data_IF_064126018279
#
_entry.id   IF_064126018279
#
_cell.length_a   1.000
_cell.length_b   1.000
_cell.length_c   1.000
_cell.angle_alpha   90.00
_cell.angle_beta   90.00
_cell.angle_gamma   90.00
#
_symmetry.space_group_name_H-M   'P 1'
#
loop_
_entity.id
_entity.type
_entity.pdbx_description
1 polymer ?
#
# COMPACT_ATOMS: atom_id res chain seq x y z
N UNK A 1 21.24 -17.86 4.83
CA UNK A 1 20.21 -17.01 4.90
C UNK A 1 20.05 -17.64 6.78
N UNK A 2 20.37 -18.59 6.86
CA UNK A 2 20.00 -18.81 8.66
C UNK A 2 20.84 -18.57 9.81
N UNK A 3 22.68 -18.26 9.22
CA UNK A 3 23.44 -17.39 9.71
C UNK A 3 22.96 -16.03 10.12
N UNK A 4 22.74 -15.48 9.07
CA UNK A 4 22.04 -14.03 9.45
C UNK A 4 20.93 -13.82 9.83
N UNK A 5 20.00 -14.71 10.06
CA UNK A 5 18.85 -14.80 11.02
C UNK A 5 18.89 -15.03 12.08
N UNK A 6 20.14 -15.39 12.50
CA UNK A 6 20.56 -15.62 13.77
C UNK A 6 21.31 -14.83 14.86
N UNK A 7 21.48 -13.72 13.72
CA UNK A 7 22.61 -12.18 14.02
C UNK A 7 21.19 -11.41 14.92
N UNK A 8 22.23 -10.73 16.05
CA UNK A 8 21.23 -9.64 16.85
C UNK A 8 20.90 -8.23 15.36
N UNK A 9 19.83 -7.47 15.59
CA UNK A 9 19.58 -6.36 14.86
C UNK A 9 20.63 -5.62 14.54
N UNK A 10 21.49 -5.16 15.13
CA UNK A 10 22.67 -4.46 15.00
C UNK A 10 23.84 -5.32 14.32
N UNK A 11 24.26 -6.10 13.96
CA UNK A 11 24.52 -7.73 13.77
C UNK A 11 24.47 -7.37 11.98
N UNK A 12 23.30 -7.74 11.91
CA UNK A 12 22.41 -7.59 10.45
C UNK A 12 22.75 -6.29 9.80
N UNK A 13 22.34 -5.11 10.78
CA UNK A 13 22.39 -3.88 10.06
C UNK A 13 24.12 -3.38 9.71
N UNK A 14 24.82 -4.13 10.77
CA UNK A 14 26.69 -4.00 10.18
C UNK A 14 27.01 -4.48 8.85
N UNK A 15 26.55 -5.97 8.77
CA UNK A 15 26.69 -6.67 7.71
C UNK A 15 25.88 -5.80 6.31
N UNK A 16 24.73 -5.42 6.83
CA UNK A 16 24.01 -4.86 5.01
C UNK A 16 24.84 -3.96 4.81
N UNK A 17 25.20 -3.16 5.86
CA UNK A 17 25.57 -2.01 5.71
C UNK A 17 27.60 -2.12 4.94
N UNK A 18 28.37 -2.62 5.25
CA UNK A 18 29.21 -3.29 5.05
C UNK A 18 29.17 -3.27 3.75
N UNK A 19 28.63 -4.72 3.21
CA UNK A 19 28.13 -5.46 2.42
C UNK A 19 27.89 -4.15 0.98
N UNK A 20 26.57 -3.70 1.07
CA UNK A 20 25.71 -2.72 0.29
C UNK A 20 26.59 -1.06 0.41
N UNK A 21 27.41 -0.74 0.91
CA UNK A 21 27.42 0.56 0.99
C UNK A 21 28.95 0.97 1.38
N UNK A 22 29.77 -0.05 2.19
CA UNK A 22 31.24 0.18 2.07
C UNK A 22 31.90 -0.59 1.32
N UNK A 23 31.19 -2.31 0.97
CA UNK A 23 32.18 -2.78 0.00
C UNK A 23 31.74 -2.40 -1.06
N UNK A 24 30.53 -2.00 -1.74
CA UNK A 24 29.68 -2.01 -2.71
C UNK A 24 29.60 -0.35 -2.73
N UNK A 25 28.97 0.39 -3.78
CA UNK A 25 28.50 1.38 -4.48
C UNK A 25 27.06 1.13 -4.16
N UNK A 26 26.76 2.28 -3.46
CA UNK A 26 25.32 2.17 -2.80
C UNK A 26 24.26 2.68 -3.80
N UNK A 27 24.04 2.06 -5.19
CA UNK A 27 23.47 2.18 -6.13
C UNK A 27 21.86 1.82 -6.42
N UNK A 28 21.59 0.87 -5.40
CA UNK A 28 20.16 0.51 -5.94
C UNK A 28 19.26 1.72 -5.15
N UNK A 29 17.63 1.71 -5.81
CA UNK A 29 16.93 2.85 -4.73
C UNK A 29 16.96 2.48 -3.48
N UNK A 30 16.71 0.90 -2.88
CA UNK A 30 16.78 0.76 -1.10
C UNK A 30 17.98 1.53 -0.81
N UNK A 31 19.20 1.32 -1.13
CA UNK A 31 20.26 2.18 -1.01
C UNK A 31 20.56 3.23 -0.64
N UNK A 32 20.07 4.31 -1.72
CA UNK A 32 19.88 5.65 -2.22
C UNK A 32 19.11 6.06 -0.96
N UNK A 33 17.72 5.32 -0.92
CA UNK A 33 16.82 5.55 -0.18
C UNK A 33 17.41 6.04 1.29
N UNK A 34 18.03 4.81 2.01
CA UNK A 34 18.63 5.24 3.48
C UNK A 34 19.71 6.34 3.47
N UNK A 35 20.53 6.52 2.34
CA UNK A 35 21.72 7.83 1.95
C UNK A 35 20.85 9.15 2.19
N UNK A 36 19.50 9.24 0.91
CA UNK A 36 18.31 10.25 1.04
C UNK A 36 18.14 10.68 2.86
N UNK A 37 17.52 9.56 3.40
CA UNK A 37 17.09 9.77 5.00
C UNK A 37 18.07 10.44 5.87
N UNK A 38 18.87 9.64 5.74
CA UNK A 38 20.39 10.12 6.71
C UNK A 38 20.60 11.86 6.58
N UNK A 39 20.63 11.75 4.93
CA UNK A 39 20.85 13.60 4.57
C UNK A 39 19.99 14.08 4.99
N UNK A 40 18.82 13.85 4.48
CA UNK A 40 17.63 14.73 4.81
C UNK A 40 17.49 15.32 6.57
N UNK A 41 17.75 14.17 7.64
CA UNK A 41 17.82 14.21 9.02
C UNK A 41 19.40 14.94 9.17
N UNK A 42 20.22 15.49 8.60
CA UNK A 42 21.32 15.93 8.77
C UNK A 42 22.28 15.27 8.70
N UNK A 43 22.39 13.88 8.63
CA UNK A 43 23.77 13.17 9.10
C UNK A 43 24.63 12.81 8.03
N UNK A 44 25.43 12.90 7.85
CA UNK A 44 27.15 12.74 6.50
C UNK A 44 26.81 10.92 7.07
N UNK A 45 27.04 10.94 6.14
CA UNK A 45 27.09 9.03 5.39
C UNK A 45 28.77 9.09 4.75
N UNK A 46 29.28 9.93 4.60
CA UNK A 46 30.03 10.10 4.02
C UNK A 46 31.28 9.46 4.28
N UNK A 47 31.42 9.53 6.05
CA UNK A 47 32.60 9.22 7.05
C UNK A 47 32.13 7.72 7.43
N UNK A 48 31.10 6.90 6.52
CA UNK A 48 30.70 5.83 6.64
C UNK A 48 30.95 5.20 8.69
N UNK A 49 30.29 5.79 9.24
CA UNK A 49 30.80 5.79 10.79
C UNK A 49 28.89 5.29 10.68
N UNK A 50 28.59 4.42 10.99
CA UNK A 50 27.50 3.52 11.11
C UNK A 50 27.06 3.42 13.19
N UNK A 51 28.02 3.30 13.93
CA UNK A 51 28.11 3.54 15.28
C UNK A 51 27.44 5.17 15.49
N UNK A 52 28.29 6.17 15.26
CA UNK A 52 28.14 7.36 15.02
C UNK A 52 26.16 7.83 15.07
N UNK A 53 25.88 7.48 13.93
CA UNK A 53 24.24 7.23 13.29
C UNK A 53 23.49 6.50 14.13
N UNK A 54 23.87 5.57 14.71
CA UNK A 54 23.09 4.46 15.80
C UNK A 54 22.94 5.82 17.33
N UNK A 55 23.82 6.66 17.20
CA UNK A 55 24.30 6.65 18.60
C UNK A 55 22.51 8.18 18.53
N UNK A 56 23.08 8.70 17.43
CA UNK A 56 22.52 10.09 17.19
C UNK A 56 20.76 9.27 17.10
N UNK A 57 20.43 8.14 16.69
CA UNK A 57 18.72 7.61 16.39
C UNK A 57 18.28 7.00 17.75
N UNK A 58 19.44 6.59 18.73
CA UNK A 58 19.25 6.44 20.11
C UNK A 58 18.96 7.62 21.08
N UNK A 59 19.15 8.96 20.46
CA UNK A 59 18.99 10.03 21.09
C UNK A 59 17.50 11.03 21.04
N UNK A 60 16.95 10.38 19.95
CA UNK A 60 15.65 10.89 20.01
C UNK A 60 14.12 10.68 20.40
N UNK A 61 13.73 11.38 20.61
CA UNK A 61 12.08 10.68 21.48
C UNK A 61 11.27 10.34 20.04
N UNK A 62 10.32 9.16 20.60
CA UNK A 62 9.49 8.79 19.41
C UNK A 62 8.75 9.94 18.91
N UNK A 63 7.77 10.85 19.39
CA UNK A 63 6.97 11.71 18.79
C UNK A 63 7.52 12.39 18.34
N UNK A 64 8.70 13.12 19.01
CA UNK A 64 9.49 13.88 18.28
C UNK A 64 9.65 13.60 17.01
N UNK A 65 10.11 12.65 16.64
CA UNK A 65 10.47 11.93 15.47
C UNK A 65 9.75 11.61 14.38
N UNK A 66 8.39 10.97 15.05
CA UNK A 66 7.40 10.93 14.32
C UNK A 66 7.42 12.36 13.56
N UNK A 67 7.05 13.26 14.35
CA UNK A 67 6.90 14.99 13.30
C UNK A 67 7.76 15.31 12.64
N UNK A 68 9.00 15.18 12.82
CA UNK A 68 10.33 15.46 12.01
C UNK A 68 10.63 14.45 11.12
N UNK A 69 9.57 12.85 11.10
CA UNK A 69 9.86 12.55 9.75
C UNK A 69 8.71 12.97 8.52
N UNK A 70 7.43 13.39 9.14
CA UNK A 70 6.00 14.01 8.66
C UNK A 70 6.67 15.35 7.99
N UNK A 71 7.18 15.92 8.54
CA UNK A 71 7.54 17.52 8.39
C UNK A 71 8.75 17.32 6.99
N UNK A 72 9.30 16.82 7.37
CA UNK A 72 10.44 16.14 6.66
C UNK A 72 10.25 16.33 5.28
N UNK A 73 8.81 14.91 4.93
CA UNK A 73 8.10 14.64 4.05
C UNK A 73 7.36 15.00 3.06
N UNK A 74 7.13 15.87 4.09
CA UNK A 74 5.58 16.63 3.77
C UNK A 74 4.65 16.20 3.82
N UNK A 75 4.29 15.18 4.75
CA UNK A 75 3.04 14.39 4.56
C UNK A 75 2.24 14.68 5.78
N UNK A 76 0.48 14.70 5.64
CA UNK A 76 0.08 15.28 6.83
C UNK A 76 -0.67 13.93 7.22
N UNK A 77 -0.99 13.12 6.22
CA UNK A 77 -1.41 11.67 7.14
C UNK A 77 -1.26 10.65 6.70
N UNK A 78 -0.83 9.53 7.28
CA UNK A 78 -0.27 8.14 7.78
C UNK A 78 -1.63 7.09 7.46
N UNK A 79 -1.81 6.73 6.22
CA UNK A 79 -2.63 5.99 6.60
C UNK A 79 -2.53 4.06 6.73
N UNK A 80 -2.57 3.62 7.52
CA UNK A 80 -1.64 2.37 9.00
C UNK A 80 -2.66 0.72 7.71
N UNK A 81 -1.58 -0.13 7.69
CA UNK A 81 -2.35 -1.82 7.21
C UNK A 81 -2.48 -2.04 8.50
N UNK A 82 -3.82 -2.33 9.26
CA UNK A 82 -4.17 -2.58 10.18
C UNK A 82 -5.25 -4.18 10.32
N UNK A 83 -4.65 -5.08 10.75
CA UNK A 83 -4.94 -6.64 10.64
C UNK A 83 -5.46 -7.32 11.48
N UNK A 84 -6.63 -7.28 12.16
CA UNK A 84 -7.57 -8.31 12.90
C UNK A 84 -7.00 -9.89 13.62
N UNK A 85 -5.82 -10.10 12.26
CA UNK A 85 -5.61 -11.56 12.22
C UNK A 85 -3.87 -11.15 12.73
N UNK A 86 -3.53 -10.22 13.19
CA UNK A 86 -2.10 -9.69 13.44
C UNK A 86 -2.02 -10.08 15.38
N UNK A 87 -1.17 -10.85 15.73
CA UNK A 87 -0.93 -11.19 17.02
C UNK A 87 -0.86 -10.34 18.00
N UNK A 88 0.11 -9.58 17.61
CA UNK A 88 0.83 -8.11 18.09
C UNK A 88 0.15 -7.12 18.07
N UNK A 89 -1.14 -6.78 16.90
CA UNK A 89 -1.79 -5.32 16.72
C UNK A 89 -3.08 -5.44 17.32
N UNK A 90 -3.72 -7.10 17.41
CA UNK A 90 -5.17 -7.37 17.86
C UNK A 90 -5.17 -6.56 19.49
N UNK A 91 -4.21 -7.15 20.41
CA UNK A 91 -4.42 -6.50 22.22
C UNK A 91 -4.63 -5.18 21.81
N UNK A 92 -4.21 -4.77 21.17
CA UNK A 92 -3.91 -2.98 21.25
C UNK A 92 -5.11 -2.23 20.85
N UNK A 93 -5.55 -2.74 19.87
CA UNK A 93 -7.33 -2.67 19.28
C UNK A 93 -8.44 -2.71 20.49
N UNK A 94 -8.13 -3.92 21.00
CA UNK A 94 -8.56 -4.28 22.09
C UNK A 94 -8.99 -3.66 23.66
N UNK A 95 -7.63 -3.36 23.63
CA UNK A 95 -7.31 -2.28 25.05
C UNK A 95 -7.67 -1.02 24.95
N UNK A 96 -7.69 -0.48 23.39
CA UNK A 96 -8.16 1.15 23.11
C UNK A 96 -6.92 1.83 23.12
N UNK A 97 -6.49 2.50 22.78
CA UNK A 97 -4.70 3.91 22.88
C UNK A 97 -5.25 4.73 22.60
N UNK A 98 -4.87 6.15 23.16
CA UNK A 98 -5.17 7.30 22.72
C UNK A 98 -4.31 7.74 20.57
N UNK A 99 -5.52 8.08 19.64
CA UNK A 99 -5.32 8.15 18.50
C UNK A 99 -4.33 9.66 18.13
N UNK A 100 -3.06 9.37 17.34
CA UNK A 100 -2.99 10.38 16.69
C UNK A 100 -3.46 10.25 15.13
N UNK A 101 -4.47 11.40 15.46
CA UNK A 101 -4.96 12.00 14.72
C UNK A 101 -4.20 12.06 13.22
N UNK A 102 -3.09 12.40 13.29
CA UNK A 102 -2.30 11.90 11.39
C UNK A 102 -2.09 10.52 11.13
N UNK A 103 -2.81 9.44 12.47
CA UNK A 103 -2.94 8.17 11.47
C UNK A 103 -3.94 7.77 11.38
N UNK A 104 -4.59 7.23 10.15
CA UNK A 104 -5.85 6.94 9.27
C UNK A 104 -5.82 5.00 9.81
N UNK A 105 -6.56 4.39 9.66
CA UNK A 105 -6.88 3.12 9.32
C UNK A 105 -7.27 2.43 8.38
N UNK A 106 -6.62 1.33 7.72
CA UNK A 106 -7.39 0.30 6.68
C UNK A 106 -7.41 -1.56 7.66
N UNK A 107 -8.48 -1.51 7.12
CA UNK A 107 -9.02 -3.09 7.57
C UNK A 107 -8.03 -4.34 6.68
N UNK A 108 -6.73 -4.89 6.93
CA UNK A 108 -6.40 -5.99 6.26
C UNK A 108 -7.03 -7.25 6.35
N UNK A 109 -7.47 -7.98 5.21
CA UNK A 109 -8.23 -8.86 5.39
C UNK A 109 -7.59 -10.11 4.55
N UNK A 110 -6.16 -10.20 4.21
CA UNK A 110 -5.54 -11.28 3.73
C UNK A 110 -5.78 -12.79 4.73
N UNK A 111 -6.20 -12.68 5.41
CA UNK A 111 -6.18 -14.44 6.07
C UNK A 111 -7.46 -14.56 5.95
N UNK A 112 -8.78 -13.97 5.86
CA UNK A 112 -9.75 -14.23 5.89
C UNK A 112 -10.39 -14.89 4.47
N UNK A 113 -9.82 -13.95 3.22
CA UNK A 113 -9.63 -14.54 1.88
C UNK A 113 -9.01 -15.87 1.48
N UNK A 114 -7.56 -15.71 1.85
CA UNK A 114 -6.50 -16.70 1.31
C UNK A 114 -6.60 -17.92 2.18
N UNK A 115 -6.84 -17.94 3.74
CA UNK A 115 -6.73 -18.77 4.16
C UNK A 115 -7.88 -19.37 5.41
N UNK A 116 -8.46 -19.42 4.70
CA UNK A 116 -10.05 -19.93 5.37
C UNK A 116 -10.20 -20.33 6.50
N UNK A 117 -9.81 -21.81 6.77
CA UNK A 117 -9.88 -22.64 7.16
C UNK A 117 -8.78 -22.62 8.63
N UNK A 118 -7.86 -21.34 8.59
CA UNK A 118 -6.74 -21.11 9.46
C UNK A 118 -7.82 -19.70 10.27
N UNK A 119 -8.48 -19.19 9.95
CA UNK A 119 -9.34 -17.98 10.05
C UNK A 119 -10.50 -18.39 10.86
N UNK A 120 -11.43 -19.67 10.22
CA UNK A 120 -12.47 -19.91 11.01
C UNK A 120 -12.33 -20.25 12.41
N UNK A 121 -11.72 -21.04 13.35
CA UNK A 121 -11.34 -21.28 14.26
C UNK A 121 -10.89 -19.79 15.26
N UNK A 122 -10.37 -19.23 14.55
CA UNK A 122 -9.88 -17.87 15.18
C UNK A 122 -11.33 -16.82 15.45
N UNK A 123 -12.01 -16.49 14.17
CA UNK A 123 -13.44 -16.16 14.25
C UNK A 123 -13.83 -17.02 15.15
N UNK A 124 -14.52 -17.54 14.89
CA UNK A 124 -15.24 -18.80 16.33
C UNK A 124 -15.00 -18.56 18.04
N UNK A 125 -13.98 -19.00 17.68
CA UNK A 125 -12.79 -18.14 19.52
C UNK A 125 -13.00 -17.15 19.60
N UNK A 126 -13.30 -15.65 18.81
CA UNK A 126 -13.51 -14.24 19.11
C UNK A 126 -15.39 -14.41 18.82
N UNK A 127 -16.22 -15.37 18.78
CA UNK A 127 -17.15 -15.05 19.23
C UNK A 127 -18.45 -15.38 17.71
N UNK A 128 -17.61 -15.44 16.53
CA UNK A 128 -18.37 -15.43 15.55
C UNK A 128 -18.86 -16.58 15.10
N UNK A 129 -20.15 -16.65 14.65
CA UNK A 129 -20.45 -18.58 14.45
C UNK A 129 -20.54 -18.62 12.63
N UNK A 130 -19.49 -19.05 12.28
CA UNK A 130 -18.76 -19.38 11.19
C UNK A 130 -18.44 -20.69 11.57
N UNK A 131 -18.48 -21.09 10.08
CA UNK A 131 -18.58 -22.63 9.86
C UNK A 131 -17.72 -23.30 8.60
N UNK A 132 -16.17 -23.59 8.39
CA UNK A 132 -15.96 -23.83 7.34
C UNK A 132 -16.44 -24.36 6.13
N UNK A 133 -17.43 -24.75 6.19
CA UNK A 133 -18.29 -24.83 4.76
C UNK A 133 -19.49 -23.99 4.51
N UNK A 134 -19.22 -22.90 5.00
CA UNK A 134 -20.07 -22.14 5.10
C UNK A 134 -21.45 -21.81 4.96
N UNK A 135 -21.95 -23.00 6.20
CA UNK A 135 -23.25 -23.44 6.37
C UNK A 135 -23.73 -22.03 7.66
N UNK A 136 -25.38 -22.59 7.44
CA UNK A 136 -25.80 -21.38 8.79
C UNK A 136 -25.96 -20.01 8.38
N UNK A 137 -25.22 -19.21 9.29
CA UNK A 137 -24.85 -18.31 9.31
C UNK A 137 -23.79 -17.57 9.29
N UNK A 138 -22.71 -18.04 8.37
CA UNK A 138 -21.14 -18.42 8.01
C UNK A 138 -20.75 -16.57 7.21
N UNK A 139 -22.10 -16.06 6.59
CA UNK A 139 -21.52 -15.32 5.98
C UNK A 139 -22.03 -13.78 6.69
N UNK A 140 -23.14 -13.77 7.34
CA UNK A 140 -23.57 -12.80 8.05
C UNK A 140 -22.69 -12.51 9.38
N UNK A 141 -22.57 -13.24 9.34
CA UNK A 141 -21.39 -13.36 11.02
C UNK A 141 -19.80 -12.84 10.85
N UNK A 142 -19.47 -13.41 9.03
CA UNK A 142 -18.06 -12.70 8.57
C UNK A 142 -18.29 -11.43 8.27
N UNK A 143 -19.90 -10.91 7.99
CA UNK A 143 -19.98 -9.33 7.65
C UNK A 143 -19.99 -8.55 9.07
N UNK A 144 -20.83 -9.15 9.73
CA UNK A 144 -20.35 -9.01 11.47
C UNK A 144 -19.43 -8.74 11.81
N UNK A 145 -18.13 -9.65 11.78
CA UNK A 145 -16.67 -9.02 12.16
C UNK A 145 -16.11 -8.20 11.42
N UNK A 146 -16.46 -8.28 10.28
CA UNK A 146 -16.15 -6.95 9.30
C UNK A 146 -16.29 -5.57 9.81
N UNK A 147 -18.13 -5.30 10.40
CA UNK A 147 -18.56 -3.98 10.54
C UNK A 147 -18.01 -3.66 12.29
N UNK A 148 -17.30 -4.92 12.80
CA UNK A 148 -16.84 -4.82 14.37
C UNK A 148 -15.59 -3.82 13.80
N UNK A 149 -15.02 -4.58 13.33
CA UNK A 149 -13.43 -3.93 12.91
C UNK A 149 -13.63 -2.83 12.00
N UNK A 150 -14.28 -2.86 11.12
CA UNK A 150 -14.59 -1.65 10.29
C UNK A 150 -14.28 -0.02 11.58
N UNK A 151 -15.31 -0.67 12.29
CA UNK A 151 -15.92 0.55 13.12
C UNK A 151 -14.96 0.44 14.12
N UNK A 152 -14.15 -0.45 14.92
CA UNK A 152 -13.13 -0.43 15.58
C UNK A 152 -12.12 0.56 15.25
N UNK A 153 -11.63 0.44 14.08
CA UNK A 153 -10.66 1.00 13.48
C UNK A 153 -10.83 2.68 12.99
N UNK A 154 -12.31 3.04 12.72
CA UNK A 154 -12.65 4.16 11.77
C UNK A 154 -11.88 3.93 10.29
N UNK A 155 -11.96 2.55 9.87
CA UNK A 155 -11.50 2.19 8.34
C UNK A 155 -11.58 2.97 7.47
N UNK A 156 -10.98 3.38 6.24
CA UNK A 156 -11.15 4.26 4.91
C UNK A 156 -10.87 3.61 3.96
N UNK A 157 -11.25 2.06 4.35
CA UNK A 157 -11.21 1.15 3.27
C UNK A 157 -10.53 -0.59 3.79
N UNK A 158 -11.32 -1.25 2.89
CA UNK A 158 -10.99 -2.82 3.11
C UNK A 158 -10.09 -3.25 2.58
N UNK A 159 -9.29 -4.00 2.71
CA UNK A 159 -7.90 -4.57 1.93
C UNK A 159 -7.32 -6.20 1.84
N UNK A 160 -7.19 -6.73 0.61
CA UNK A 160 -6.46 -7.41 0.32
C UNK A 160 -5.05 -7.84 -0.31
N UNK A 161 -4.26 -7.90 -0.45
CA UNK A 161 -3.32 -8.82 -1.26
C UNK A 161 -3.00 -9.90 -2.19
N UNK A 162 -3.35 -9.94 -2.92
CA UNK A 162 -3.74 -11.51 -4.10
C UNK A 162 -3.02 -12.39 -4.72
N UNK A 163 -2.87 -13.24 -5.27
CA UNK A 163 -1.83 -13.75 -5.70
C UNK A 163 -2.27 -13.55 -7.34
N UNK A 164 -0.95 -13.65 -8.47
CA UNK A 164 -1.29 -13.40 -10.06
C UNK A 164 -2.41 -14.68 -10.04
N UNK A 165 -2.55 -15.79 -9.94
CA UNK A 165 -3.83 -16.89 -9.90
C UNK A 165 -5.26 -16.22 -9.50
N UNK A 166 -5.43 -15.01 -9.11
CA UNK A 166 -6.59 -14.60 -8.51
C UNK A 166 -7.61 -14.62 -9.86
N UNK A 167 -8.59 -15.82 -9.56
CA UNK A 167 -9.60 -15.51 -10.48
C UNK A 167 -11.55 -15.22 -9.51
N UNK A 168 -11.88 -14.46 -10.35
CA UNK A 168 -13.10 -14.00 -9.69
C UNK A 168 -14.26 -13.85 -11.35
N UNK A 169 -15.43 -14.18 -11.10
CA UNK A 169 -16.12 -15.52 -10.47
C UNK A 169 -15.20 -16.77 -10.65
N UNK A 170 -15.32 -17.68 -9.39
CA UNK A 170 -14.56 -18.90 -9.43
C UNK A 170 -14.92 -19.82 -8.17
N UNK A 171 -15.28 -20.82 -7.92
CA UNK A 171 -16.09 -22.00 -7.16
C UNK A 171 -14.69 -22.27 -6.35
N UNK A 172 -14.37 -20.72 -5.56
CA UNK A 172 -13.21 -20.91 -4.41
C UNK A 172 -13.74 -20.05 -3.00
N UNK A 173 -13.29 -21.05 -2.22
CA UNK A 173 -13.64 -20.11 -0.55
C UNK A 173 -13.68 -18.49 -0.77
N UNK A 174 -12.27 -18.34 -1.81
CA UNK A 174 -11.98 -16.66 -1.45
C UNK A 174 -13.65 -15.79 -2.44
N UNK A 175 -13.57 -16.26 -3.69
CA UNK A 175 -15.06 -15.55 -4.38
C UNK A 175 -16.13 -16.05 -3.86
N UNK A 176 -16.76 -17.25 -3.08
CA UNK A 176 -17.21 -17.06 -2.37
C UNK A 176 -17.48 -16.58 -1.13
N UNK A 177 -16.60 -16.02 -0.37
CA UNK A 177 -16.59 -14.77 0.76
C UNK A 177 -16.64 -13.57 0.02
N UNK A 178 -16.10 -12.86 -1.46
CA UNK A 178 -16.22 -11.70 -1.74
C UNK A 178 -17.64 -11.47 -2.05
N UNK A 179 -18.50 -12.28 -2.79
CA UNK A 179 -19.90 -12.49 -2.56
C UNK A 179 -20.78 -12.86 -1.72
N UNK A 180 -20.72 -13.25 -1.14
CA UNK A 180 -21.25 -13.40 0.50
C UNK A 180 -21.31 -12.80 1.42
N UNK A 181 -20.26 -11.93 1.58
CA UNK A 181 -19.71 -11.54 2.93
C UNK A 181 -19.15 -9.91 2.21
N UNK A 182 -18.18 -9.92 1.29
CA UNK A 182 -17.02 -8.76 0.95
C UNK A 182 -17.87 -7.66 0.65
N UNK A 183 -18.46 -8.26 -0.33
CA UNK A 183 -18.95 -7.42 -1.28
C UNK A 183 -20.33 -6.24 -1.02
N UNK A 184 -21.28 -7.26 -0.03
CA UNK A 184 -22.55 -7.09 0.60
C UNK A 184 -21.96 -6.00 1.35
N UNK A 185 -21.53 -6.41 2.54
CA UNK A 185 -20.35 -5.31 3.31
C UNK A 185 -20.04 -4.13 3.43
N UNK A 186 -18.94 -4.15 1.91
CA UNK A 186 -18.59 -2.66 1.39
C UNK A 186 -19.65 -2.02 1.27
N UNK A 187 -20.98 -2.47 0.49
CA UNK A 187 -21.92 -1.89 -0.05
C UNK A 187 -22.63 -0.99 0.92
N UNK A 188 -22.85 -1.85 1.78
CA UNK A 188 -23.57 -1.34 2.87
C UNK A 188 -22.76 -0.03 3.95
N UNK A 189 -21.61 -0.16 4.14
CA UNK A 189 -20.69 0.75 4.68
C UNK A 189 -20.20 1.66 3.80
N UNK A 190 -20.52 1.61 2.42
CA UNK A 190 -19.52 2.47 1.68
C UNK A 190 -17.93 2.66 1.74
N UNK A 191 -17.70 1.64 2.14
CA UNK A 191 -16.18 1.02 2.35
C UNK A 191 -15.50 0.78 0.90
N UNK A 192 -14.78 1.33 -0.30
CA UNK A 192 -14.02 0.66 -0.83
C UNK A 192 -13.41 -0.94 -0.38
N UNK A 193 -13.44 -1.62 -1.74
CA UNK A 193 -12.39 -2.68 -1.06
C UNK A 193 -11.45 -2.88 -2.14
N UNK A 194 -9.92 -2.51 -1.26
CA UNK A 194 -8.82 -2.58 -2.42
C UNK A 194 -7.95 -3.79 -2.40
N UNK A 195 -7.88 -3.90 -3.51
CA UNK A 195 -7.12 -5.30 -4.29
C UNK A 195 -5.75 -4.86 -4.83
N UNK A 196 -4.58 -5.40 -3.80
CA UNK A 196 -3.59 -5.08 -4.47
C UNK A 196 -2.45 -6.83 -4.97
N UNK A 197 -2.74 -6.56 -6.18
CA UNK A 197 -3.00 -8.35 -6.81
C UNK A 197 -1.47 -8.29 -7.88
N UNK A 198 -0.94 -9.77 -7.84
CA UNK A 198 0.09 -9.81 -8.37
C UNK A 198 1.49 -11.07 -7.46
N UNK A 199 1.10 -10.39 -6.11
CA UNK A 199 2.20 -11.05 -5.27
C UNK A 199 2.26 -12.84 -5.31
N UNK A 200 3.36 -13.03 -5.99
CA UNK A 200 3.73 -14.65 -5.81
C UNK A 200 4.08 -15.32 -3.91
N UNK A 201 3.59 -15.50 -2.95
CA UNK A 201 4.44 -15.62 -1.53
C UNK A 201 5.20 -17.01 -1.59
N UNK A 202 6.36 -16.27 -1.17
CA UNK A 202 7.33 -17.42 -0.82
C UNK A 202 8.13 -18.35 -1.30
N UNK A 203 8.37 -17.53 -2.92
CA UNK A 203 9.24 -18.06 -3.66
C UNK A 203 10.57 -18.12 -3.12
N UNK A 204 11.34 -17.77 -2.10
CA UNK A 204 12.16 -18.31 -1.60
C UNK A 204 11.90 -18.18 -0.28
N UNK A 205 11.35 -19.25 0.76
CA UNK A 205 10.82 -19.30 2.12
C UNK A 205 12.02 -18.62 3.12
N UNK A 206 13.39 -18.93 2.91
CA UNK A 206 14.44 -19.25 3.63
C UNK A 206 14.78 -18.14 3.96
N UNK A 207 13.77 -16.39 2.93
CA UNK A 207 13.71 -14.81 2.97
C UNK A 207 13.06 -14.59 4.13
N UNK A 208 12.04 -15.47 4.20
CA UNK A 208 11.22 -14.92 4.86
C UNK A 208 10.31 -13.77 4.27
N UNK A 209 9.98 -12.07 4.59
CA UNK A 209 9.24 -11.41 4.09
C UNK A 209 9.73 -10.69 2.91
N UNK A 210 11.09 -11.35 2.67
CA UNK A 210 12.10 -11.07 1.75
C UNK A 210 11.79 -12.02 0.41
N UNK A 211 11.44 -12.85 0.65
CA UNK A 211 10.89 -13.96 -0.16
C UNK A 211 10.04 -14.22 -0.77
N UNK A 212 8.98 -13.14 -1.37
CA UNK A 212 8.38 -13.09 -2.23
C UNK A 212 8.45 -12.36 -3.59
N UNK A 213 7.86 -13.04 -4.61
CA UNK A 213 8.01 -12.31 -5.99
C UNK A 213 7.09 -12.21 -6.89
N UNK A 214 6.60 -11.69 -7.42
CA UNK A 214 6.08 -11.05 -8.50
C UNK A 214 5.31 -12.00 -10.02
N UNK A 215 4.23 -12.14 -10.07
CA UNK A 215 3.53 -12.65 -11.33
C UNK A 215 2.61 -11.81 -12.01
N UNK A 216 2.75 -11.90 -13.42
CA UNK A 216 1.74 -11.63 -13.97
C UNK A 216 -0.16 -11.97 -13.62
N UNK A 217 -1.07 -11.22 -13.26
CA UNK A 217 -2.42 -11.80 -13.12
C UNK A 217 -3.28 -11.79 -14.53
N UNK A 218 -4.32 -12.35 -14.26
CA UNK A 218 -5.51 -11.88 -15.91
C UNK A 218 -6.22 -10.84 -15.01
N UNK A 219 -6.45 -9.73 -15.77
CA UNK A 219 -7.29 -8.71 -14.95
C UNK A 219 -8.27 -8.68 -15.23
N UNK A 220 -9.28 -10.02 -15.93
CA UNK A 220 -10.48 -10.12 -16.27
C UNK A 220 -11.36 -10.32 -14.94
N UNK A 221 -10.39 -10.78 -13.99
CA UNK A 221 -11.32 -11.24 -12.84
C UNK A 221 -11.46 -9.82 -12.05
N UNK A 222 -10.72 -8.79 -12.53
CA UNK A 222 -11.08 -6.89 -11.92
C UNK A 222 -12.56 -7.05 -12.71
N UNK A 223 -12.24 -6.95 -14.14
CA UNK A 223 -13.38 -6.71 -15.03
C UNK A 223 -14.89 -7.19 -14.47
N UNK A 224 -14.86 -8.11 -14.28
CA UNK A 224 -15.86 -8.80 -13.79
C UNK A 224 -16.19 -8.01 -12.16
N UNK A 225 -15.48 -8.21 -11.21
CA UNK A 225 -15.72 -7.47 -10.42
C UNK A 225 -16.30 -5.97 -10.23
N UNK A 226 -15.55 -5.14 -11.13
CA UNK A 226 -15.95 -3.51 -11.44
C UNK A 226 -17.39 -3.63 -12.06
N UNK A 227 -17.99 -4.40 -12.72
CA UNK A 227 -18.87 -4.42 -13.98
C UNK A 227 -20.05 -5.22 -13.43
N UNK A 228 -19.91 -6.18 -12.13
CA UNK A 228 -20.96 -7.44 -11.35
C UNK A 228 -21.37 -6.52 -10.54
N UNK A 229 -20.38 -5.57 -10.25
CA UNK A 229 -21.11 -4.41 -8.80
C UNK A 229 -20.32 -3.34 -8.75
N UNK A 230 -21.35 -2.76 -9.95
CA UNK A 230 -21.54 -1.06 -10.25
C UNK A 230 -21.43 -0.46 -9.02
N UNK A 231 -22.03 -0.72 -7.92
CA UNK A 231 -22.44 0.05 -6.37
C UNK A 231 -21.37 -0.28 -5.60
N UNK A 232 -20.39 -1.24 -5.28
CA UNK A 232 -19.01 -1.26 -4.67
C UNK A 232 -18.23 -0.19 -5.45
N UNK A 233 -17.36 0.37 -4.45
CA UNK A 233 -16.04 0.48 -4.86
C UNK A 233 -15.05 0.13 -4.99
N UNK A 234 -13.90 -0.28 -5.54
CA UNK A 234 -12.74 -0.85 -5.72
C UNK A 234 -11.10 0.21 -5.95
N UNK A 235 -10.37 0.02 -4.90
CA UNK A 235 -9.29 0.95 -5.03
C UNK A 235 -7.75 -0.84 -5.62
N UNK A 236 -7.44 -0.12 -6.52
CA UNK A 236 -6.30 -0.92 -7.35
C UNK A 236 -5.16 -0.89 -7.72
N UNK A 237 -4.69 -1.68 -7.03
CA UNK A 237 -2.77 -1.58 -7.55
C UNK A 237 -2.38 -3.06 -7.78
N UNK A 238 -1.51 -2.70 -8.91
CA UNK A 238 -0.59 -4.40 -9.58
C UNK A 238 0.67 -4.20 -9.27
N UNK A 239 1.13 -5.71 -9.23
CA UNK A 239 2.33 -5.80 -9.16
C UNK A 239 3.38 -5.62 -10.26
N UNK A 240 3.01 -6.54 -10.86
CA UNK A 240 3.68 -6.86 -12.47
C UNK A 240 3.15 -5.21 -13.42
N UNK A 241 4.56 -5.19 -13.66
CA UNK A 241 4.65 -3.89 -14.76
C UNK A 241 4.28 -3.77 -16.33
N UNK A 242 3.93 -5.28 -16.45
CA UNK A 242 3.30 -5.69 -17.97
C UNK A 242 1.63 -5.40 -17.68
N UNK A 243 1.50 -5.21 -16.59
CA UNK A 243 -0.08 -4.89 -16.26
C UNK A 243 -0.71 -3.98 -15.86
N UNK A 244 0.81 -3.17 -16.06
CA UNK A 244 0.05 -1.10 -15.60
C UNK A 244 -0.87 -0.75 -16.81
N UNK A 245 -0.32 -0.81 -18.25
CA UNK A 245 -1.45 -0.12 -19.27
C UNK A 245 -2.84 -1.20 -19.56
N UNK A 246 -2.80 -2.38 -19.16
CA UNK A 246 -4.40 -2.72 -19.31
C UNK A 246 -4.77 -2.27 -18.35
N UNK A 247 -4.49 -2.39 -16.80
CA UNK A 247 -5.30 -1.70 -15.31
C UNK A 247 -5.31 -0.05 -15.91
N UNK A 248 -4.99 0.91 -16.40
CA UNK A 248 -5.23 2.18 -16.81
C UNK A 248 -6.49 1.80 -17.93
N UNK A 249 -6.49 1.26 -19.03
CA UNK A 249 -7.77 0.84 -20.08
C UNK A 249 -8.89 0.63 -19.24
N UNK A 250 -8.74 -0.50 -18.27
CA UNK A 250 -10.00 -1.03 -17.39
C UNK A 250 -10.64 0.22 -16.29
N UNK A 251 -9.27 1.11 -15.79
CA UNK A 251 -10.02 2.40 -14.98
C UNK A 251 -10.60 3.50 -15.75
N UNK A 252 -10.99 3.18 -17.63
CA UNK A 252 -10.87 4.37 -18.59
C UNK A 252 -12.59 3.35 -18.77
N UNK A 253 -13.34 2.21 -18.25
CA UNK A 253 -13.84 1.42 -18.23
C UNK A 253 -15.28 1.79 -16.98
N UNK A 254 -14.25 1.48 -16.13
CA UNK A 254 -15.50 1.58 -14.92
C UNK A 254 -15.03 2.77 -13.60
N UNK A 255 -16.17 3.66 -13.89
CA UNK A 255 -16.52 4.87 -12.73
C UNK A 255 -16.23 4.18 -11.15
N UNK A 256 -16.47 3.46 -10.72
CA UNK A 256 -15.78 2.74 -9.17
C UNK A 256 -14.70 1.85 -9.50
N UNK A 257 -13.88 1.98 -10.21
CA UNK A 257 -12.35 1.83 -9.87
C UNK A 257 -11.32 3.06 -9.67
N UNK A 258 -10.73 2.94 -8.76
CA UNK A 258 -9.55 4.08 -8.56
C UNK A 258 -8.27 3.11 -8.71
N UNK A 259 -7.58 3.84 -9.17
CA UNK A 259 -6.12 3.54 -9.57
C UNK A 259 -5.36 4.14 -8.61
N UNK A 260 -4.26 3.12 -8.12
CA UNK A 260 -3.46 4.04 -6.91
C UNK A 260 -2.29 3.41 -6.79
N UNK A 261 -0.87 4.18 -6.78
CA UNK A 261 0.28 3.82 -6.30
C UNK A 261 1.38 3.02 -7.61
N UNK A 262 2.90 3.22 -7.58
CA UNK A 262 3.61 2.01 -8.04
C UNK A 262 4.11 1.18 -6.68
N UNK A 263 3.08 -0.27 -6.17
CA UNK A 263 3.73 -1.25 -5.26
C UNK A 263 5.00 -1.71 -5.34
N UNK A 264 5.33 -1.57 -4.27
CA UNK A 264 6.85 -2.59 -4.52
C UNK A 264 7.96 -2.59 -5.29
N UNK A 265 7.46 -4.17 -6.35
CA UNK A 265 8.64 -4.06 -7.23
C UNK A 265 8.21 -3.35 -8.51
N UNK A 266 7.63 -2.20 -8.52
CA UNK A 266 7.20 -1.28 -9.49
C UNK A 266 7.59 0.30 -8.70
N UNK A 267 7.98 0.15 -7.56
CA UNK A 267 8.64 0.97 -6.68
C UNK A 267 10.24 1.38 -7.14
N UNK A 268 9.89 1.82 -8.39
CA UNK A 268 11.72 1.77 -8.70
C UNK A 268 11.56 2.95 -9.74
N UNK A 269 12.72 3.98 -9.59
CA UNK A 269 12.09 5.28 -10.76
C UNK A 269 12.00 5.16 -12.26
N UNK A 270 12.43 4.37 -13.04
CA UNK A 270 11.88 4.21 -14.45
C UNK A 270 10.40 3.85 -14.47
N UNK A 271 10.29 2.62 -13.67
CA UNK A 271 8.77 2.09 -13.47
C UNK A 271 7.59 3.24 -12.83
N UNK A 272 8.17 4.05 -11.99
CA UNK A 272 7.24 4.98 -11.35
C UNK A 272 7.18 6.39 -12.83
N UNK A 273 8.16 6.35 -13.18
CA UNK A 273 7.96 7.45 -14.94
C UNK A 273 7.10 6.77 -15.53
N UNK A 274 7.49 6.05 -16.42
CA UNK A 274 6.32 4.60 -17.22
C UNK A 274 5.18 4.87 -16.62
N UNK A 275 4.72 4.42 -15.70
CA UNK A 275 3.38 4.44 -15.00
C UNK A 275 2.94 5.41 -14.68
N UNK A 276 3.55 6.56 -14.36
CA UNK A 276 3.00 7.98 -14.17
C UNK A 276 2.63 8.38 -15.42
N UNK A 277 3.29 8.65 -16.46
CA UNK A 277 3.03 9.46 -17.37
C UNK A 277 2.17 8.45 -18.27
N UNK A 278 2.17 7.33 -18.19
CA UNK A 278 0.91 6.66 -18.59
C UNK A 278 -0.75 6.59 -18.31
N UNK A 279 -0.91 6.63 -16.86
CA UNK A 279 -1.85 7.00 -16.28
C UNK A 279 -2.40 8.29 -16.84
N UNK A 280 -1.35 9.39 -16.71
CA UNK A 280 -2.00 10.50 -16.92
C UNK A 280 -2.28 10.46 -18.41
N UNK A 281 -2.05 10.03 -19.60
CA UNK A 281 -2.33 10.05 -20.94
C UNK A 281 -3.39 9.06 -20.86
N UNK A 282 -4.03 7.99 -20.34
CA UNK A 282 -4.90 7.40 -20.75
C UNK A 282 -5.75 7.77 -19.44
N UNK A 283 -5.43 8.18 -18.20
CA UNK A 283 -6.70 8.56 -17.37
C UNK A 283 -6.95 9.86 -16.66
N UNK A 284 -5.85 10.82 -17.06
CA UNK A 284 -6.07 12.08 -16.66
C UNK A 284 -5.44 12.00 -15.35
N UNK A 285 -6.62 13.14 -14.62
CA UNK A 285 -6.23 13.21 -13.11
C UNK A 285 -7.27 12.44 -12.31
N UNK A 286 -7.67 11.15 -13.14
CA UNK A 286 -8.16 11.13 -11.92
C UNK A 286 -7.67 9.42 -11.44
N UNK A 287 -6.43 9.31 -10.67
CA UNK A 287 -5.73 8.58 -10.33
C UNK A 287 -5.13 9.02 -8.79
N UNK A 288 -4.47 7.88 -7.67
CA UNK A 288 -3.32 8.56 -6.96
C UNK A 288 -2.00 8.01 -7.35
N UNK A 289 -0.97 9.19 -7.87
CA UNK A 289 0.32 8.72 -7.97
C UNK A 289 1.07 7.99 -7.44
N UNK A 290 0.98 7.67 -6.03
CA UNK A 290 1.84 6.94 -5.30
C UNK A 290 1.72 6.92 -3.77
N UNK A 291 2.17 5.94 -3.01
CA UNK A 291 1.99 5.20 -1.50
C UNK A 291 3.23 5.00 -1.53
N UNK A 292 3.81 5.08 -0.26
CA UNK A 292 4.72 4.38 0.13
C UNK A 292 5.53 3.15 0.30
N UNK A 293 4.09 2.61 1.10
CA UNK A 293 4.45 1.44 1.78
C UNK A 293 5.82 1.27 2.92
N UNK A 294 5.42 2.02 3.43
CA UNK A 294 6.86 2.63 4.58
C UNK A 294 6.90 1.83 5.72
N UNK A 295 7.43 0.66 6.03
CA UNK A 295 7.84 -0.39 6.91
C UNK A 295 8.58 -0.05 8.14
N UNK A 296 9.46 0.98 7.69
CA UNK A 296 10.16 2.29 8.76
C UNK A 296 9.69 3.10 8.47
N UNK A 297 9.37 3.76 9.63
CA UNK A 297 8.92 5.22 9.81
C UNK A 297 9.54 6.21 8.67
N UNK A 298 10.95 6.34 8.72
CA UNK A 298 11.74 7.52 7.74
C UNK A 298 11.77 7.03 6.74
N UNK A 299 11.30 5.70 6.42
CA UNK A 299 11.16 5.63 4.48
C UNK A 299 9.98 6.70 3.84
N UNK A 300 9.74 6.81 4.56
CA UNK A 300 8.35 7.95 4.14
C UNK A 300 9.10 8.92 3.66
N UNK A 301 10.15 9.72 4.08
CA UNK A 301 11.37 11.22 3.66
C UNK A 301 12.05 10.31 1.96
N UNK A 302 12.61 9.55 1.85
CA UNK A 302 13.35 9.24 0.60
C UNK A 302 12.03 8.91 -0.50
N UNK A 303 11.14 7.94 -0.07
CA UNK A 303 9.71 7.34 -0.96
C UNK A 303 8.96 8.93 -1.56
N UNK A 304 8.77 9.79 -0.56
CA UNK A 304 8.10 10.99 -1.09
C UNK A 304 8.82 11.77 -1.83
N UNK A 305 10.58 11.94 -1.23
CA UNK A 305 11.31 12.92 -2.10
C UNK A 305 11.72 12.21 -3.85
N UNK A 306 12.19 11.02 -3.56
CA UNK A 306 11.94 10.19 -4.91
C UNK A 306 11.02 10.49 -6.06
N UNK A 307 10.22 9.85 -5.47
CA UNK A 307 8.47 9.91 -6.09
C UNK A 307 8.46 11.45 -6.37
N UNK A 308 8.25 12.43 -6.09
CA UNK A 308 8.09 13.86 -6.38
C UNK A 308 8.68 14.19 -7.00
N UNK A 309 10.60 14.29 -6.70
CA UNK A 309 11.19 14.27 -8.41
C UNK A 309 10.79 13.74 -9.71
N UNK A 310 10.31 13.20 -9.79
CA UNK A 310 9.82 11.65 -10.84
C UNK A 310 8.38 12.65 -11.73
N UNK A 311 7.41 12.63 -10.53
CA UNK A 311 6.33 13.25 -10.70
C UNK A 311 5.91 14.25 -11.36
N UNK A 312 7.34 15.41 -10.29
CA UNK A 312 6.88 16.70 -11.28
C UNK A 312 7.74 17.15 -12.44
N UNK A 313 8.68 15.78 -12.97
CA UNK A 313 9.16 15.96 -14.36
C UNK A 313 8.43 15.59 -15.24
N UNK A 314 7.54 14.60 -14.86
CA UNK A 314 6.43 14.11 -15.72
C UNK A 314 5.44 15.43 -15.93
N UNK A 315 4.87 15.55 -14.55
CA UNK A 315 3.72 16.68 -14.65
C UNK A 315 3.97 17.87 -15.51
N UNK A 316 5.59 18.77 -15.49
CA UNK A 316 5.92 19.88 -16.02
C UNK A 316 6.11 19.22 -17.54
N UNK A 317 6.44 18.35 -18.23
CA UNK A 317 6.64 18.10 -19.16
C UNK A 317 5.21 17.96 -19.92
N UNK A 318 4.09 17.24 -19.34
CA UNK A 318 2.34 17.22 -19.62
C UNK A 318 1.95 18.47 -19.39
N UNK A 319 2.22 19.43 -18.80
CA UNK A 319 1.57 20.98 -18.59
C UNK A 319 2.57 21.55 -19.87
N UNK A 320 3.72 21.44 -20.34
CA UNK A 320 4.54 21.93 -21.37
C UNK A 320 3.75 21.81 -22.88
N UNK A 321 3.62 20.64 -22.70
CA UNK A 321 2.64 19.99 -24.11
C UNK A 321 1.53 20.39 -24.08
N UNK A 322 0.90 20.99 -23.01
CA UNK A 322 -0.81 21.59 -23.58
C UNK A 322 -0.66 22.50 -23.65
N UNK A 323 0.35 22.96 -23.02
CA UNK A 323 1.01 24.82 -23.58
C UNK A 323 1.91 25.13 -24.74
N UNK A 324 1.84 24.18 -25.68
CA UNK A 324 1.77 24.25 -27.74
C UNK A 324 0.78 24.50 -27.85
N UNK A 325 -0.45 23.92 -27.08
CA UNK A 325 -1.51 23.29 -28.04
C UNK A 325 -2.36 25.17 -27.98
N UNK A 326 -1.67 25.85 -26.96
CA UNK A 326 -2.30 27.36 -26.69
C UNK A 326 -3.47 27.44 -25.28
N UNK A 327 -3.48 26.42 -24.69
CA UNK A 327 -3.71 26.57 -23.31
C UNK A 327 -2.71 26.59 -22.34
N UNK A 328 -3.36 27.93 -21.63
CA UNK A 328 -2.24 28.72 -20.58
C UNK A 328 -3.01 28.13 -19.16
N UNK A 329 -2.63 26.90 -18.53
CA UNK A 329 -3.14 26.36 -17.00
C UNK A 329 -2.30 27.88 -15.76
N UNK A 330 -3.16 27.86 -15.18
CA UNK A 330 -3.12 28.79 -13.95
C UNK A 330 -2.46 28.45 -13.16
N UNK A 331 -2.01 28.80 -11.66
CA UNK A 331 -1.26 27.99 -11.14
C UNK A 331 -1.92 27.76 -10.11
N UNK A 332 -3.68 27.99 -9.79
CA UNK A 332 -4.57 27.39 -8.92
C UNK A 332 -4.91 25.99 -9.99
N UNK A 333 -4.92 26.04 -10.76
CA UNK A 333 -5.39 24.57 -11.83
C UNK A 333 -4.12 23.41 -11.43
N UNK A 334 -2.88 24.37 -11.78
CA UNK A 334 -1.63 23.32 -11.34
C UNK A 334 -2.28 22.38 -9.58
N UNK A 335 -2.05 23.40 -8.88
CA UNK A 335 -2.15 23.19 -7.56
C UNK A 335 -3.24 22.58 -6.93
N UNK A 336 -4.63 22.71 -7.82
CA UNK A 336 -5.87 22.04 -7.96
C UNK A 336 -5.33 20.23 -8.03
N UNK A 337 -4.53 20.12 -9.45
CA UNK A 337 -4.23 18.89 -10.15
C UNK A 337 -3.63 18.19 -9.50
N UNK A 338 -2.74 19.04 -8.58
CA UNK A 338 -1.21 18.04 -7.88
C UNK A 338 -1.76 17.71 -6.58
N UNK A 339 -2.53 18.56 -6.00
CA UNK A 339 -3.63 17.83 -4.80
C UNK A 339 -3.90 16.68 -4.84
N UNK A 340 -4.90 16.72 -5.91
CA UNK A 340 -5.38 15.57 -6.65
C UNK A 340 -4.45 14.27 -6.95
N UNK A 341 -3.89 14.96 -7.15
CA UNK A 341 -2.93 13.41 -7.31
C UNK A 341 -2.26 12.87 -5.66
N UNK A 342 -1.72 13.68 -5.39
CA UNK A 342 -1.38 13.83 -3.99
C UNK A 342 -2.47 12.86 -2.79
N UNK A 343 -3.31 12.85 -2.84
CA UNK A 343 -4.67 12.46 -1.96
C UNK A 343 -5.84 12.72 -2.28
N UNK A 344 -6.04 14.26 -2.50
CA UNK A 344 -7.43 14.96 -3.13
C UNK A 344 -8.30 13.51 -3.45
N UNK A 345 -7.87 13.28 -4.99
CA UNK A 345 -8.70 12.06 -5.43
C UNK A 345 -9.23 10.79 -4.90
N UNK A 346 -8.21 10.50 -4.08
CA UNK A 346 -8.60 9.16 -3.37
C UNK A 346 -9.56 9.95 -2.26
N UNK A 347 -9.44 10.76 -1.38
CA UNK A 347 -10.11 11.23 -0.50
C UNK A 347 -11.93 11.67 -1.22
N UNK A 348 -12.12 12.06 -2.40
CA UNK A 348 -13.25 12.05 -2.97
C UNK A 348 -13.44 10.91 -3.58
N UNK A 349 -13.22 9.80 -3.76
CA UNK A 349 -13.43 8.00 -4.10
C UNK A 349 -14.21 7.79 -2.74
N UNK A 350 -13.10 7.98 -1.75
CA UNK A 350 -13.59 7.82 -0.01
C UNK A 350 -15.50 8.42 0.07
N UNK A 351 -15.83 9.42 -0.94
CA UNK A 351 -16.38 10.48 -0.62
C UNK A 351 -16.88 11.20 0.62
N UNK A 352 -15.13 11.47 0.78
CA UNK A 352 -14.77 12.22 2.18
C UNK A 352 -14.04 14.10 1.74
#
# INVERSE_FOLDING_TARGET
FEAFWRLAREEQAQMIWDALFVENSPLSEACRGVLTVLNRLGLDANQRDLPSIRKWFAEQDSGDYITRCMDLAKVKTICMTNSPFDELETPQWDTGFARDERFTSALRIDPLLLEWDTATPRLAKAGYEVQADFSGKTMEEVQRFLRDWAKRMDALYVMVSLPPAFEYPADTQCSRLIDGAILPFCRESGLPFALMIGVKRGVNAALQLAGDGVGKPDLASLENLCSGHPDNKFLCTVLSRESQHELCVIARKFRNLHVFGCWWFTNVPNVIEEMTRMRLDLIGMSFTAQHSDARVLDQIIYKWDHSREIITGVLTEKYLNLATTGWEPSGAEIQRDVEGLFGGSFQRFLGR
#
